data_IF_992947284671
#
_entry.id   IF_992947284671
#
_cell.length_a   1.000
_cell.length_b   1.000
_cell.length_c   1.000
_cell.angle_alpha   90.00
_cell.angle_beta   90.00
_cell.angle_gamma   90.00
#
_symmetry.space_group_name_H-M   'P 1'
#
loop_
_entity.id
_entity.type
_entity.pdbx_description
1 polymer ?
#
# COMPACT_ATOMS: atom_id res chain seq x y z
N UNK A 1 15.62 -19.59 9.32
CA UNK A 1 14.14 -18.60 9.44
C UNK A 1 13.06 -19.76 9.27
N UNK A 2 12.20 -19.53 10.52
CA UNK A 2 11.40 -20.85 10.91
C UNK A 2 10.01 -20.61 9.58
N UNK A 3 9.37 -21.54 9.21
CA UNK A 3 8.29 -21.54 8.30
C UNK A 3 7.23 -20.79 8.50
N UNK A 4 6.99 -20.42 9.32
CA UNK A 4 6.21 -19.81 9.54
C UNK A 4 6.43 -17.61 9.00
N UNK A 5 8.00 -17.48 9.51
CA UNK A 5 8.05 -16.12 8.62
C UNK A 5 8.42 -16.68 6.93
N UNK A 6 8.78 -17.64 6.71
CA UNK A 6 8.99 -17.53 5.25
C UNK A 6 7.06 -17.19 4.68
N UNK A 7 6.17 -18.22 5.47
CA UNK A 7 4.75 -17.72 5.10
C UNK A 7 4.17 -16.77 5.49
N UNK A 8 4.67 -15.44 6.31
CA UNK A 8 4.30 -14.33 6.49
C UNK A 8 5.36 -13.58 5.46
N UNK A 9 6.53 -13.85 4.92
CA UNK A 9 7.19 -12.76 4.17
C UNK A 9 6.76 -12.97 2.64
N UNK A 10 5.19 -14.02 2.51
CA UNK A 10 5.07 -14.81 1.33
C UNK A 10 3.64 -13.93 1.28
N UNK A 11 3.36 -13.99 2.44
CA UNK A 11 2.19 -13.28 2.95
C UNK A 11 1.81 -11.71 2.01
N UNK A 12 3.49 -10.75 2.31
CA UNK A 12 3.90 -9.79 2.35
C UNK A 12 3.75 -9.55 0.77
N UNK A 13 3.83 -10.58 0.28
CA UNK A 13 4.06 -10.51 -1.47
C UNK A 13 3.09 -10.36 -2.17
N UNK A 14 2.14 -9.26 -1.98
CA UNK A 14 1.11 -8.57 -2.96
C UNK A 14 1.01 -7.41 -2.89
N UNK A 15 -0.49 -7.11 -3.75
CA UNK A 15 -0.74 -5.82 -3.47
C UNK A 15 -1.93 -5.03 -2.84
N UNK A 16 -1.56 -4.03 -1.79
CA UNK A 16 -2.15 -3.19 -0.70
C UNK A 16 -3.17 -2.73 -1.06
N UNK A 17 -3.86 -2.19 -0.45
CA UNK A 17 -4.99 -1.33 -1.06
C UNK A 17 -5.09 -0.57 0.49
N UNK A 18 -5.64 0.81 0.37
CA UNK A 18 -5.77 1.64 1.34
C UNK A 18 -7.15 1.99 0.80
N UNK A 19 -8.19 2.45 -0.12
CA UNK A 19 -9.40 1.85 -0.59
C UNK A 19 -9.76 1.24 -1.76
N UNK A 20 -10.79 1.12 -2.40
CA UNK A 20 -11.41 0.00 -3.29
C UNK A 20 -11.12 0.54 -4.86
N UNK A 21 -10.24 1.69 -4.95
CA UNK A 21 -10.41 2.09 -6.39
C UNK A 21 -8.59 1.89 -6.38
N UNK A 22 -7.80 1.78 -5.79
CA UNK A 22 -6.94 1.51 -6.16
C UNK A 22 -6.03 2.82 -6.20
N UNK A 23 -6.43 4.04 -5.59
CA UNK A 23 -5.90 5.21 -5.45
C UNK A 23 -4.42 5.01 -4.68
N UNK A 24 -4.63 4.64 -3.59
CA UNK A 24 -3.33 4.26 -2.19
C UNK A 24 -3.10 2.74 -2.44
N UNK A 25 -2.12 2.53 -3.06
CA UNK A 25 -1.75 1.25 -2.82
C UNK A 25 0.05 1.04 -2.97
N UNK A 26 0.50 -0.10 -1.68
CA UNK A 26 1.65 -0.87 -1.87
C UNK A 26 1.75 -1.90 -1.99
N UNK A 27 2.59 -2.32 -3.05
CA UNK A 27 2.79 -3.53 -3.85
C UNK A 27 4.27 -4.09 -3.51
N UNK A 28 3.88 -5.41 -2.96
CA UNK A 28 5.16 -6.01 -2.63
C UNK A 28 5.56 -7.19 -3.50
N UNK A 29 6.39 -7.52 -4.18
CA UNK A 29 7.21 -8.58 -5.08
C UNK A 29 7.69 -9.56 -4.40
N UNK A 30 8.21 -10.28 -4.45
CA UNK A 30 8.92 -11.45 -3.65
C UNK A 30 10.44 -11.33 -4.12
N UNK A 31 10.68 -10.76 -4.89
CA UNK A 31 12.14 -10.66 -5.31
C UNK A 31 13.09 -9.17 -4.71
N UNK A 32 12.52 -8.57 -3.41
CA UNK A 32 12.60 -7.41 -2.51
C UNK A 32 12.70 -6.20 -3.66
N UNK A 33 11.92 -6.47 -4.47
CA UNK A 33 11.00 -4.90 -5.13
C UNK A 33 9.95 -4.64 -4.86
N UNK A 34 8.87 -3.50 -5.05
CA UNK A 34 8.24 -2.77 -4.99
C UNK A 34 7.17 -2.12 -5.34
N UNK A 35 6.17 -1.67 -5.42
CA UNK A 35 5.29 -0.13 -6.07
C UNK A 35 4.93 0.60 -5.12
N UNK A 36 4.87 1.87 -4.49
CA UNK A 36 4.16 2.74 -3.59
C UNK A 36 3.30 3.90 -4.57
N UNK A 37 2.21 3.71 -4.81
CA UNK A 37 1.31 4.58 -5.52
C UNK A 37 0.27 5.75 -4.46
N UNK A 38 0.40 6.72 -4.61
CA UNK A 38 -0.46 7.73 -3.93
C UNK A 38 -0.84 8.73 -5.29
N UNK A 39 -2.31 8.50 -5.69
CA UNK A 39 -2.92 9.41 -6.58
C UNK A 39 -4.58 9.77 -6.16
N UNK A 40 -5.17 10.75 -6.64
CA UNK A 40 -6.53 10.58 -5.94
C UNK A 40 -7.20 11.83 -7.51
N UNK A 41 -7.90 11.56 -8.38
CA UNK A 41 -8.87 11.69 -8.98
C UNK A 41 -7.85 11.87 -9.93
N UNK A 42 -7.54 13.34 -10.64
CA UNK A 42 -6.70 13.16 -11.73
C UNK A 42 -5.33 13.67 -11.39
N UNK A 43 -5.42 13.54 -9.97
CA UNK A 43 -3.64 14.05 -9.58
C UNK A 43 -2.86 12.40 -9.21
N UNK A 44 -1.78 13.09 -9.34
CA UNK A 44 -0.82 11.94 -8.77
C UNK A 44 -0.03 12.30 -8.33
N UNK A 45 0.74 11.75 -7.33
CA UNK A 45 1.68 12.41 -6.21
C UNK A 45 3.20 11.56 -6.25
N UNK A 46 2.98 10.28 -5.82
CA UNK A 46 3.73 8.99 -5.88
C UNK A 46 3.39 8.21 -7.00
N UNK A 47 4.56 7.85 -7.77
CA UNK A 47 3.85 6.52 -8.50
C UNK A 47 5.79 6.09 -8.68
N UNK A 48 6.32 5.10 -7.58
CA UNK A 48 7.66 5.32 -7.67
C UNK A 48 7.83 3.88 -7.53
N UNK A 49 8.73 2.96 -7.72
CA UNK A 49 9.08 2.14 -7.42
C UNK A 49 10.19 2.17 -5.96
N UNK A 50 10.24 1.18 -5.39
CA UNK A 50 10.87 0.73 -3.77
C UNK A 50 11.81 -0.61 -4.26
N UNK A 51 12.88 -0.50 -3.68
CA UNK A 51 13.66 -1.72 -2.98
C UNK A 51 13.42 -2.09 -1.62
N UNK A 52 12.95 -3.51 -0.69
CA UNK A 52 12.94 -3.82 0.52
C UNK A 52 13.77 -5.20 0.78
N UNK A 53 13.63 -5.44 2.65
CA UNK A 53 14.64 -6.14 2.36
C UNK A 53 13.75 -7.32 3.57
N UNK A 54 13.55 -8.33 4.55
CA UNK A 54 13.63 -8.34 5.80
C UNK A 54 14.75 -8.17 6.41
N UNK A 55 14.42 -7.55 7.64
CA UNK A 55 15.50 -7.18 8.63
C UNK A 55 15.48 -7.80 10.17
N UNK A 56 16.56 -8.57 10.71
CA UNK A 56 15.99 -8.72 12.22
C UNK A 56 15.04 -8.11 12.85
N UNK A 57 14.24 -9.07 13.21
CA UNK A 57 13.55 -8.41 14.22
C UNK A 57 14.26 -7.98 15.61
N UNK A 58 13.22 -7.23 16.27
CA UNK A 58 13.65 -7.28 18.01
C UNK A 58 13.30 -8.25 18.28
N UNK A 59 14.08 -8.79 19.71
CA UNK A 59 13.46 -10.11 20.30
C UNK A 59 11.94 -10.21 20.90
N UNK A 60 11.07 -9.84 20.91
CA UNK A 60 9.86 -9.78 21.38
C UNK A 60 8.77 -9.05 20.23
N UNK A 61 9.05 -9.84 19.06
CA UNK A 61 7.81 -9.37 17.76
C UNK A 61 7.13 -10.77 17.87
N UNK A 62 5.74 -10.37 18.01
CA UNK A 62 4.55 -11.35 17.97
C UNK A 62 4.62 -12.16 16.43
N UNK A 63 3.69 -13.45 16.37
CA UNK A 63 4.01 -14.40 15.66
C UNK A 63 3.65 -13.90 14.31
N UNK A 64 2.83 -12.64 14.28
CA UNK A 64 2.47 -11.85 12.94
C UNK A 64 2.89 -10.45 12.50
N UNK A 65 4.53 -10.64 13.31
CA UNK A 65 5.15 -9.45 12.73
C UNK A 65 6.17 -9.56 11.95
N UNK A 66 6.50 -8.39 11.12
CA UNK A 66 8.04 -8.53 10.49
C UNK A 66 8.07 -7.33 10.68
N UNK A 67 9.67 -7.22 10.40
CA UNK A 67 10.51 -6.20 10.36
C UNK A 67 10.97 -6.48 8.97
N UNK A 68 11.21 -5.14 8.55
CA UNK A 68 11.25 -4.73 6.87
C UNK A 68 12.28 -3.89 6.66
N UNK A 69 13.17 -3.19 5.94
CA UNK A 69 13.74 -1.79 5.08
C UNK A 69 12.90 -1.75 3.97
N UNK A 70 12.40 -0.79 3.67
CA UNK A 70 11.96 0.17 2.38
C UNK A 70 12.94 1.12 2.39
N UNK A 71 13.38 1.35 0.71
CA UNK A 71 13.96 2.46 -0.12
C UNK A 71 12.92 2.46 -1.01
N UNK A 72 12.64 3.67 -1.26
CA UNK A 72 11.83 4.63 -2.59
C UNK A 72 13.12 4.87 -3.39
N UNK A 73 12.84 4.46 -4.42
CA UNK A 73 13.62 4.54 -5.53
C UNK A 73 12.89 5.79 -6.60
N UNK A 74 13.78 7.03 -7.47
CA UNK A 74 13.55 7.69 -8.41
C UNK A 74 12.48 7.03 -9.38
N UNK A 75 12.94 5.75 -10.06
CA UNK A 75 12.61 5.22 -10.64
C UNK A 75 10.54 5.08 -11.15
N UNK A 76 10.07 5.89 -11.68
CA UNK A 76 8.42 6.07 -12.01
C UNK A 76 7.76 4.29 -12.31
N UNK A 77 6.58 4.07 -12.53
CA UNK A 77 6.16 2.87 -12.49
C UNK A 77 4.62 3.31 -13.82
N UNK A 78 4.58 2.56 -14.51
CA UNK A 78 3.53 2.17 -15.48
C UNK A 78 2.09 2.70 -14.57
N UNK A 79 1.16 3.46 -15.40
CA UNK A 79 1.82 4.56 -16.65
C UNK A 79 2.65 5.68 -16.77
N UNK A 80 2.91 6.23 -15.53
CA UNK A 80 3.38 7.21 -15.30
C UNK A 80 4.96 7.88 -15.62
N UNK A 81 5.54 6.56 -16.13
CA UNK A 81 6.85 6.40 -16.78
C UNK A 81 7.16 6.68 -18.18
N UNK A 82 6.20 6.84 -18.90
CA UNK A 82 5.67 7.73 -20.02
C UNK A 82 6.34 9.53 -19.97
N UNK A 83 7.05 8.83 -21.12
CA UNK A 83 7.16 10.15 -21.79
C UNK A 83 5.98 11.32 -21.95
N UNK A 84 5.15 10.91 -22.50
CA UNK A 84 3.59 11.63 -22.28
C UNK A 84 3.51 12.23 -20.97
N UNK A 85 3.42 12.20 -19.82
CA UNK A 85 3.30 12.40 -18.55
C UNK A 85 3.70 13.36 -18.00
N UNK A 86 3.38 14.79 -17.82
CA UNK A 86 3.67 15.70 -17.92
C UNK A 86 3.44 16.43 -15.95
N UNK A 87 2.58 15.68 -15.43
CA UNK A 87 2.74 16.21 -14.00
C UNK A 87 4.13 15.73 -13.08
N UNK A 88 4.04 16.46 -12.31
CA UNK A 88 4.89 16.45 -11.11
C UNK A 88 4.74 15.29 -9.82
N UNK A 89 5.72 14.23 -10.19
CA UNK A 89 5.32 13.18 -9.67
C UNK A 89 7.40 12.85 -8.62
N UNK A 90 7.15 11.82 -7.10
CA UNK A 90 8.14 11.39 -6.66
C UNK A 90 9.35 12.80 -6.54
N UNK A 91 10.34 12.12 -7.03
CA UNK A 91 11.49 13.25 -7.24
C UNK A 91 11.28 14.53 -7.51
N UNK A 92 10.29 14.83 -7.49
CA UNK A 92 10.00 16.55 -8.23
C UNK A 92 8.57 16.97 -7.22
N UNK A 93 8.53 16.56 -6.20
CA UNK A 93 7.01 16.73 -5.38
C UNK A 93 7.89 16.18 -3.99
N UNK A 94 8.70 15.25 -4.14
CA UNK A 94 9.51 14.76 -2.24
C UNK A 94 10.97 15.71 -2.64
N UNK A 95 11.43 15.53 -1.29
CA UNK A 95 12.95 15.82 -0.94
C UNK A 95 13.74 14.80 -0.85
N UNK A 96 15.26 14.55 -1.01
CA UNK A 96 15.98 13.55 -0.67
C UNK A 96 15.83 12.62 0.23
N UNK A 97 15.25 13.49 1.55
CA UNK A 97 15.01 12.63 2.62
C UNK A 97 14.13 11.25 2.51
N UNK A 98 13.05 11.46 1.00
CA UNK A 98 12.06 10.43 1.23
C UNK A 98 12.82 9.20 0.59
N UNK A 99 13.98 9.41 0.40
CA UNK A 99 14.38 7.86 -0.54
C UNK A 99 15.81 7.27 -0.21
N UNK A 100 15.92 8.15 1.59
CA UNK A 100 17.01 7.49 2.13
C UNK A 100 15.75 5.96 2.68
N UNK A 101 16.70 4.61 3.04
CA UNK A 101 16.48 3.48 3.54
C UNK A 101 15.30 3.93 5.14
N UNK A 102 14.10 3.08 4.86
CA UNK A 102 13.39 3.75 6.51
C UNK A 102 13.18 2.28 6.90
N UNK A 103 13.08 1.78 8.57
CA UNK A 103 13.11 0.70 9.20
C UNK A 103 11.40 0.64 9.09
N UNK A 104 10.58 -0.26 9.46
CA UNK A 104 9.21 -0.21 9.71
C UNK A 104 9.19 -1.49 10.69
N UNK A 105 8.16 -1.86 11.57
CA UNK A 105 7.28 -3.10 12.41
C UNK A 105 6.17 -3.11 11.42
N UNK A 106 6.01 -4.43 11.06
CA UNK A 106 4.73 -4.11 10.31
C UNK A 106 4.02 -5.47 10.89
N UNK A 107 2.87 -5.37 10.76
CA UNK A 107 1.53 -6.82 11.19
C UNK A 107 1.18 -7.13 10.15
N UNK A 108 0.93 -8.44 9.61
CA UNK A 108 0.05 -9.08 8.88
C UNK A 108 -1.24 -9.95 9.73
N UNK A 109 -2.35 -9.15 9.46
CA UNK A 109 -3.44 -10.36 9.61
C UNK A 109 -4.21 -11.18 9.19
N UNK A 110 -4.89 -11.72 9.55
CA UNK A 110 -5.75 -12.70 8.39
C UNK A 110 -7.42 -12.66 8.82
N UNK A 111 -8.45 -12.19 8.79
CA UNK A 111 -9.44 -12.20 8.50
C UNK A 111 -10.27 -11.89 7.27
N UNK A 112 -11.51 -10.93 7.82
CA UNK A 112 -12.62 -10.46 6.98
C UNK A 112 -12.69 -8.48 7.00
N UNK A 113 -11.71 -7.97 5.85
CA UNK A 113 -11.78 -7.15 6.21
C UNK A 113 -11.97 -6.02 5.21
N UNK A 114 -12.24 -4.57 5.84
CA UNK A 114 -12.42 -2.94 4.46
C UNK A 114 -11.40 -2.90 4.28
N UNK A 115 -11.03 -1.96 3.21
CA UNK A 115 -10.19 -0.94 3.23
C UNK A 115 -10.64 0.05 3.70
N UNK A 116 -9.59 1.12 4.00
CA UNK A 116 -9.84 2.20 5.51
C UNK A 116 -10.01 2.98 4.93
N UNK A 117 -10.23 3.47 3.75
CA UNK A 117 -11.30 4.33 2.78
C UNK A 117 -12.63 3.95 2.99
N UNK A 118 -13.32 2.93 2.33
CA UNK A 118 -14.10 2.28 2.08
C UNK A 118 -14.98 2.58 3.54
N UNK A 119 -14.49 1.96 4.62
CA UNK A 119 -14.80 1.93 6.33
C UNK A 119 -15.47 3.44 6.53
N UNK A 120 -14.91 4.51 6.45
CA UNK A 120 -14.92 5.60 6.73
C UNK A 120 -15.44 6.23 5.93
N UNK A 121 -15.79 5.85 4.62
CA UNK A 121 -16.82 6.97 3.60
C UNK A 121 -18.11 6.05 3.17
N UNK A 122 -18.40 4.90 3.89
CA UNK A 122 -19.92 4.11 3.47
C UNK A 122 -21.15 4.94 3.74
N UNK A 123 -21.37 5.06 2.47
CA UNK A 123 -22.55 5.83 2.36
C UNK A 123 -23.20 5.01 1.41
N UNK A 124 -23.86 3.56 2.31
CA UNK A 124 -25.21 3.03 1.63
C UNK A 124 -24.71 1.74 0.57
N UNK A 125 -23.56 1.02 0.80
CA UNK A 125 -23.38 -0.50 -0.08
C UNK A 125 -22.39 -1.53 0.51
N UNK A 126 -22.26 -2.46 0.03
CA UNK A 126 -21.36 -3.91 -0.29
C UNK A 126 -20.06 -3.36 -0.41
N UNK A 127 -19.35 -2.58 0.68
CA UNK A 127 -17.83 -2.74 -0.36
C UNK A 127 -16.88 -4.06 -0.07
N UNK A 128 -16.10 -4.03 -0.55
CA UNK A 128 -15.12 -5.03 -1.05
C UNK A 128 -14.90 -5.54 0.25
N UNK A 129 -14.44 -7.20 0.55
CA UNK A 129 -13.87 -7.57 1.75
C UNK A 129 -12.80 -8.13 1.18
N UNK A 130 -11.25 -8.27 2.38
CA UNK A 130 -10.48 -8.24 1.76
C UNK A 130 -9.83 -9.76 2.98
N UNK A 131 -9.45 -10.34 2.84
CA UNK A 131 -9.11 -11.36 3.65
C UNK A 131 -7.35 -11.01 4.53
N UNK A 132 -7.01 -10.50 3.68
CA UNK A 132 -5.76 -9.70 5.03
C UNK A 132 -5.55 -8.02 5.20
N UNK A 133 -5.13 -7.90 6.00
CA UNK A 133 -4.91 -6.55 6.48
C UNK A 133 -3.25 -6.50 7.47
N UNK A 134 -2.59 -5.63 6.43
CA UNK A 134 -1.12 -5.15 6.66
C UNK A 134 -1.38 -3.58 7.71
N UNK A 135 -0.95 -3.80 8.32
CA UNK A 135 -0.29 -2.62 9.52
C UNK A 135 0.77 -2.21 9.84
N UNK A 136 1.47 -0.69 9.24
CA UNK A 136 2.38 -0.72 9.45
C UNK A 136 3.30 0.37 11.07
N UNK A 137 3.77 0.24 11.80
CA UNK A 137 4.21 1.06 13.04
C UNK A 137 4.45 2.45 12.68
N UNK A 138 4.40 3.19 11.39
CA UNK A 138 4.26 4.34 10.46
C UNK A 138 4.06 4.44 9.10
N UNK A 139 3.83 5.25 8.89
CA UNK A 139 3.23 5.25 7.12
C UNK A 139 4.68 5.12 6.26
N UNK A 140 4.27 4.06 5.43
CA UNK A 140 5.45 3.75 4.18
C UNK A 140 5.39 5.13 3.53
N UNK A 141 3.94 6.39 3.29
CA UNK A 141 4.21 7.40 2.64
C UNK A 141 5.43 7.86 3.51
N UNK A 142 5.91 9.08 2.73
CA UNK A 142 6.79 10.61 3.36
C UNK A 142 6.67 11.32 4.02
N UNK A 143 6.68 11.22 5.55
CA UNK A 143 6.69 12.28 6.29
C UNK A 143 5.67 13.44 5.90
N UNK A 144 5.08 14.43 6.15
CA UNK A 144 5.13 15.68 5.80
C UNK A 144 6.09 16.37 5.64
N UNK A 145 7.34 16.42 6.50
CA UNK A 145 8.26 17.01 6.41
C UNK A 145 9.34 17.22 4.79
N UNK A 146 8.72 15.31 4.08
CA UNK A 146 9.92 15.11 3.02
C UNK A 146 9.25 15.67 2.06
N UNK A 147 7.89 16.49 2.02
CA UNK A 147 7.47 16.97 0.83
C UNK A 147 7.54 18.35 0.09
N UNK A 148 8.05 18.87 -1.37
CA UNK A 148 7.99 19.93 -1.33
C UNK A 148 6.53 20.35 -1.76
N UNK A 149 6.08 21.59 -1.71
CA UNK A 149 4.80 22.14 -1.28
C UNK A 149 3.69 21.77 -1.13
N UNK A 150 3.58 20.92 -0.27
CA UNK A 150 2.65 20.04 -0.29
C UNK A 150 1.12 20.26 -0.03
N UNK A 151 0.91 21.74 -0.54
CA UNK A 151 -0.57 22.22 0.21
C UNK A 151 -1.67 21.71 -0.97
N UNK A 152 -2.48 21.63 -0.68
CA UNK A 152 -3.57 21.21 -1.63
C UNK A 152 -4.06 19.58 -1.31
N UNK A 153 -3.69 18.76 -2.34
CA UNK A 153 -4.35 17.14 -2.66
C UNK A 153 -3.47 16.33 -1.23
N UNK A 154 -1.91 16.25 -1.21
CA UNK A 154 -1.33 16.12 -0.32
C UNK A 154 -1.64 16.05 1.27
N UNK A 155 -1.65 17.42 1.43
CA UNK A 155 -2.27 17.92 2.99
C UNK A 155 -3.98 17.43 3.27
N UNK A 156 -4.68 18.15 1.99
CA UNK A 156 -6.16 17.00 2.45
C UNK A 156 -6.39 15.90 2.56
N UNK A 157 -5.32 15.32 1.87
CA UNK A 157 -5.57 13.50 1.92
C UNK A 157 -4.84 12.79 3.18
N UNK A 158 -4.03 13.76 3.93
CA UNK A 158 -2.84 13.97 4.84
C UNK A 158 -2.30 12.01 4.07
N UNK A 159 -1.76 12.26 3.02
CA UNK A 159 -0.77 10.88 3.03
C UNK A 159 -0.23 10.53 3.95
N UNK A 160 0.43 10.98 4.57
CA UNK A 160 1.60 10.59 5.39
C UNK A 160 1.15 9.81 6.73
N UNK A 161 -0.33 9.62 7.39
CA UNK A 161 -1.22 9.54 8.16
C UNK A 161 -1.89 7.35 7.33
N UNK A 162 -1.55 7.72 6.13
CA UNK A 162 -1.93 6.19 6.08
C UNK A 162 -1.16 5.22 6.17
N UNK A 163 -1.34 4.18 6.88
CA UNK A 163 -0.49 3.22 7.64
C UNK A 163 -1.21 1.79 7.31
N UNK A 164 -2.46 1.53 6.95
CA UNK A 164 -3.64 0.19 7.07
C UNK A 164 -3.62 -0.15 6.09
N UNK A 165 -3.56 -1.18 5.29
CA UNK A 165 -3.92 -1.62 3.67
C UNK A 165 -4.72 -3.26 4.15
N UNK A 166 -5.43 -3.10 3.28
CA UNK A 166 -6.10 -4.70 2.69
C UNK A 166 -5.49 -5.30 1.44
N UNK A 167 -5.48 -6.46 1.62
CA UNK A 167 -5.15 -7.77 0.24
C UNK A 167 -5.91 -8.89 0.37
N UNK A 168 -6.13 -9.66 -0.93
CA UNK A 168 -6.77 -10.69 -0.78
C UNK A 168 -7.99 -10.27 -1.26
N UNK A 169 -8.67 -9.23 -1.87
CA UNK A 169 -10.03 -9.17 -2.39
C UNK A 169 -10.66 -10.25 -2.46
N UNK A 170 -11.94 -10.35 -1.56
CA UNK A 170 -13.08 -11.77 -1.56
C UNK A 170 -14.02 -10.98 -2.78
N UNK A 171 -14.22 -12.13 -4.10
CA UNK A 171 -15.10 -11.80 -4.41
C UNK A 171 -16.69 -12.16 -3.51
N UNK A 172 -17.62 -11.36 -4.11
CA UNK A 172 -18.82 -11.44 -3.10
C UNK A 172 -19.28 -12.67 -4.44
N UNK A 173 -20.70 -13.64 -3.98
CA UNK A 173 -21.18 -14.78 -4.70
C UNK A 173 -22.43 -13.89 -5.21
N UNK A 174 -22.46 -12.69 -5.78
CA UNK A 174 -23.27 -12.36 -5.99
C UNK A 174 -23.45 -12.62 -7.88
N UNK A 175 -22.37 -13.44 -8.23
CA UNK A 175 -22.87 -14.02 -9.57
C UNK A 175 -23.07 -15.01 -9.84
N UNK A 176 -23.33 -15.99 -9.23
CA UNK A 176 -23.90 -17.11 -8.84
C UNK A 176 -25.18 -17.38 -9.09
N UNK A 177 -26.38 -16.55 -8.61
CA UNK A 177 -27.39 -16.65 -8.91
C UNK A 177 -28.43 -16.29 -10.21
N UNK A 178 -27.72 -15.19 -9.97
CA UNK A 178 -27.97 -14.68 -12.28
C UNK A 178 -27.90 -16.14 -12.82
N UNK A 179 -27.16 -16.96 -12.70
CA UNK A 179 -26.24 -17.82 -13.79
C UNK A 179 -27.86 -19.00 -13.43
N UNK A 180 -28.58 -19.38 -12.18
CA UNK A 180 -29.04 -20.50 -12.03
C UNK A 180 -30.42 -19.69 -12.53
N UNK A 181 -30.68 -18.28 -13.06
CA UNK A 181 -32.43 -17.96 -13.17
C UNK A 181 -32.52 -17.99 -14.77
N UNK A 182 -31.73 -18.56 -15.54
CA UNK A 182 -32.08 -18.33 -16.66
C UNK A 182 -31.12 -20.05 -18.28
N UNK A 183 -30.87 -20.98 -16.38
CA UNK A 183 -30.95 -22.19 -17.28
C UNK A 183 -32.15 -23.29 -17.38
#
# INVERSE_FOLDING_TARGET
MSDDHEALLSSLCQSWHWDSDGEHTITFNSGGTGQLVSRAEMSVWIASQFTWKAIDSPATTADNQLAIQIQLTQTRIPPWDSPTFTGRINEQVLIGEAFVPKSYLVTIERGSFIAPWDAQHMRRGAAPKYAFQLTFDQSPYPPRKEWREPEGGPDTLKIWDKKTFCAGKVESEEKGWFKSLFQ
#
